data_IF_532685638588
#
_entry.id   IF_532685638588
#
_cell.length_a   1.000
_cell.length_b   1.000
_cell.length_c   1.000
_cell.angle_alpha   90.00
_cell.angle_beta   90.00
_cell.angle_gamma   90.00
#
_symmetry.space_group_name_H-M   'P 1'
#
loop_
_entity.id
_entity.type
_entity.pdbx_description
1 polymer ?
#
# COMPACT_ATOMS: atom_id res chain seq x y z
N UNK A 1 9.90 -8.05 -5.29
CA UNK A 1 10.76 -7.28 -6.46
C UNK A 1 9.59 -6.11 -6.25
N UNK A 2 9.92 -4.75 -6.63
CA UNK A 2 8.98 -3.65 -6.35
C UNK A 2 7.60 -4.33 -7.32
N UNK A 3 7.48 -5.27 -7.95
CA UNK A 3 6.39 -5.53 -8.59
C UNK A 3 5.47 -6.48 -7.29
N UNK A 4 5.79 -7.10 -6.26
CA UNK A 4 5.66 -7.89 -5.29
C UNK A 4 4.89 -7.09 -4.17
N UNK A 5 5.54 -5.59 -3.83
CA UNK A 5 5.14 -4.84 -3.58
C UNK A 5 3.71 -3.88 -3.91
N UNK A 6 4.25 -3.20 -4.94
CA UNK A 6 2.89 -2.86 -5.39
C UNK A 6 1.50 -3.35 -5.27
N UNK A 7 1.94 -4.76 -5.63
CA UNK A 7 0.63 -5.63 -5.51
C UNK A 7 0.30 -5.68 -3.91
N UNK A 8 1.12 -5.36 -3.02
CA UNK A 8 0.39 -5.65 -1.54
C UNK A 8 -0.21 -4.50 -0.84
N UNK A 9 0.64 -3.10 -1.91
CA UNK A 9 -0.33 -2.27 -1.45
C UNK A 9 -1.60 -1.85 -2.42
N UNK A 10 -1.85 -2.36 -3.27
CA UNK A 10 -3.51 -2.61 -4.12
C UNK A 10 -4.32 -3.27 -3.55
N UNK A 11 -3.97 -3.75 -2.35
CA UNK A 11 -4.91 -5.23 -1.54
C UNK A 11 -5.31 -3.74 -0.37
N UNK A 12 -4.77 -2.52 -0.35
CA UNK A 12 -5.22 -1.87 0.69
C UNK A 12 -6.16 -0.51 -0.53
N UNK A 13 -6.31 -0.45 -1.17
CA UNK A 13 -7.06 0.22 -1.85
C UNK A 13 -8.81 0.53 -1.89
N UNK A 14 -9.16 -0.57 -1.53
CA UNK A 14 -10.31 -0.81 -1.65
C UNK A 14 -10.98 -1.13 0.23
N UNK A 15 -10.05 -1.86 0.68
CA UNK A 15 -10.86 -2.22 2.23
C UNK A 15 -10.29 -1.10 3.17
N UNK A 16 -9.14 -0.64 2.94
CA UNK A 16 -8.78 0.79 3.29
C UNK A 16 -10.11 2.07 3.70
N UNK A 17 -11.15 1.96 2.80
CA UNK A 17 -12.25 2.99 2.74
C UNK A 17 -13.70 2.29 2.76
N UNK A 18 -14.08 1.30 2.47
CA UNK A 18 -15.45 0.66 2.64
C UNK A 18 -15.74 -0.77 2.78
N UNK A 19 -16.58 -0.81 4.28
CA UNK A 19 -16.43 -1.31 5.28
C UNK A 19 -17.44 -2.62 4.66
N UNK A 20 -17.65 -2.91 3.47
CA UNK A 20 -18.14 -3.48 3.17
C UNK A 20 -17.36 -4.62 2.76
N UNK A 21 -15.95 -3.90 2.19
CA UNK A 21 -14.83 -4.99 2.01
C UNK A 21 -14.17 -5.88 2.82
N UNK A 22 -14.80 -5.88 4.38
CA UNK A 22 -14.59 -6.47 5.54
C UNK A 22 -15.90 -7.27 6.16
N UNK A 23 -16.03 -8.63 6.61
CA UNK A 23 -16.72 -9.14 6.99
C UNK A 23 -17.97 -8.30 8.43
N UNK A 24 -17.36 -7.31 9.04
CA UNK A 24 -17.77 -6.46 10.11
C UNK A 24 -16.97 -5.63 10.20
N UNK A 25 -17.60 -4.29 10.82
CA UNK A 25 -16.84 -3.44 11.35
C UNK A 25 -16.24 -2.38 10.70
N UNK A 26 -15.44 -1.37 11.37
CA UNK A 26 -15.33 -0.28 10.30
C UNK A 26 -13.43 0.05 9.83
N UNK A 27 -13.36 0.05 8.48
CA UNK A 27 -11.81 0.12 8.18
C UNK A 27 -10.94 0.66 9.11
N UNK A 28 -11.16 1.66 9.39
CA UNK A 28 -9.94 2.23 10.02
C UNK A 28 -9.22 1.54 11.46
N UNK A 29 -9.74 0.36 12.15
CA UNK A 29 -9.17 -0.53 13.10
C UNK A 29 -8.79 -1.93 12.50
N UNK A 30 -9.28 -2.29 10.78
CA UNK A 30 -8.29 -2.89 10.77
C UNK A 30 -7.37 -3.23 10.26
N UNK A 31 -6.18 -2.30 10.61
CA UNK A 31 -4.95 -2.16 10.00
C UNK A 31 -4.13 -1.84 11.36
N UNK A 32 -3.00 -2.39 11.57
CA UNK A 32 -1.89 -2.00 12.55
C UNK A 32 -1.54 -1.25 11.96
N UNK A 33 -0.48 -0.61 12.99
CA UNK A 33 0.49 0.95 12.78
C UNK A 33 1.66 0.21 12.03
N UNK A 34 1.93 -1.31 12.14
CA UNK A 34 3.16 -2.19 11.57
C UNK A 34 2.64 -2.12 10.05
N UNK A 35 1.44 -2.94 9.65
CA UNK A 35 1.15 -2.82 8.70
C UNK A 35 1.03 -1.43 7.80
N UNK A 36 0.73 -0.20 8.42
CA UNK A 36 0.79 0.47 7.49
C UNK A 36 2.03 1.38 7.74
N UNK A 37 3.23 0.99 8.19
CA UNK A 37 4.08 1.33 7.98
C UNK A 37 4.88 0.69 6.88
N UNK A 38 4.78 -0.53 6.98
CA UNK A 38 5.02 -1.50 5.72
C UNK A 38 4.93 -1.16 4.81
N UNK A 39 3.26 -0.61 4.72
CA UNK A 39 2.85 -0.12 2.88
C UNK A 39 3.39 1.05 2.45
N UNK A 40 3.45 2.14 3.49
CA UNK A 40 4.25 3.43 3.00
C UNK A 40 5.43 3.63 2.50
N UNK A 41 6.49 2.15 3.74
CA UNK A 41 7.61 2.17 2.90
C UNK A 41 7.80 1.62 1.80
N UNK A 42 7.00 0.66 1.01
CA UNK A 42 6.84 -0.19 -0.04
C UNK A 42 6.57 1.20 -1.30
N UNK A 43 5.66 2.19 -0.58
CA UNK A 43 4.77 3.44 -2.02
C UNK A 43 6.44 4.29 -1.83
N UNK A 44 7.27 4.85 -0.85
CA UNK A 44 8.13 5.34 -0.61
C UNK A 44 9.50 4.82 -2.09
N UNK A 45 9.66 3.16 -1.42
CA UNK A 45 10.56 2.59 -2.83
C UNK A 45 10.27 2.30 -3.86
N UNK A 46 8.68 2.01 -4.54
CA UNK A 46 8.15 2.23 -5.63
C UNK A 46 8.19 3.81 -6.22
N UNK A 47 8.43 4.67 -5.21
CA UNK A 47 8.39 6.07 -6.18
C UNK A 47 9.80 6.52 -6.46
N UNK A 48 10.93 6.05 -5.35
CA UNK A 48 11.71 6.24 -5.32
C UNK A 48 12.70 5.56 -7.03
N UNK A 49 12.28 4.28 -7.23
CA UNK A 49 12.35 3.27 -8.48
C UNK A 49 12.17 4.13 -9.51
N UNK A 50 10.52 4.88 -9.86
CA UNK A 50 10.27 5.18 -10.83
C UNK A 50 10.91 6.78 -10.93
N UNK A 51 11.56 7.15 -10.02
CA UNK A 51 12.67 8.80 -10.05
C UNK A 51 13.42 8.46 -10.72
N UNK A 52 14.82 7.30 -10.27
CA UNK A 52 15.55 6.85 -10.90
C UNK A 52 15.46 6.53 -11.83
N UNK A 53 14.46 6.07 -12.45
CA UNK A 53 13.99 5.66 -13.90
C UNK A 53 13.52 6.74 -14.60
N UNK A 54 12.89 7.65 -14.81
CA UNK A 54 12.94 8.86 -15.44
C UNK A 54 14.01 9.89 -15.58
N UNK A 55 15.09 9.99 -14.25
CA UNK A 55 16.31 10.66 -14.61
C UNK A 55 17.50 10.14 -14.90
N UNK A 56 17.25 9.15 -15.72
CA UNK A 56 18.55 8.57 -16.71
C UNK A 56 17.66 8.56 -18.11
N UNK A 57 16.32 9.43 -18.58
CA UNK A 57 15.97 9.60 -19.42
C UNK A 57 16.14 11.42 -19.91
#
# INVERSE_FOLDING_TARGET
>A
MVKDKALEIDKAYIPSRYPDAHLSGAPWNKYTRQEAGRLVDYAREIFQFCSDLLSRI
#
